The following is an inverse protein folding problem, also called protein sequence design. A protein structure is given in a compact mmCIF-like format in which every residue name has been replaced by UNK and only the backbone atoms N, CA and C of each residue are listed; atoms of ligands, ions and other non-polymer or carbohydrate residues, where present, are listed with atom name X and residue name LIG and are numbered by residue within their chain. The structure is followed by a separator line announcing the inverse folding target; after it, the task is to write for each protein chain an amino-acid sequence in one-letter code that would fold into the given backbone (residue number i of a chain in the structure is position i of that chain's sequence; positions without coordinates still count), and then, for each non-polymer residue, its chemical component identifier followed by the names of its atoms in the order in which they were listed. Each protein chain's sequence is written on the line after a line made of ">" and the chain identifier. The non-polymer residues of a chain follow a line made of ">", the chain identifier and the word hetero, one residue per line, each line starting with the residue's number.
data_IF_796538392245
#
_entry.id   IF_796538392245
#
_cell.length_a   1.000
_cell.length_b   1.000
_cell.length_c   1.000
_cell.angle_alpha   90.00
_cell.angle_beta   90.00
_cell.angle_gamma   90.00
#
_symmetry.space_group_name_H-M   'P 1'
#
loop_
_entity.id
_entity.type
_entity.pdbx_description
1 polymer ?
#
# COMPACT_ATOMS: atom_id res chain seq x y z
N UNK A 1 47.11 2.23 -14.98
CA UNK A 1 46.48 1.06 -15.24
C UNK A 1 46.91 -0.20 -13.90
N UNK A 2 45.69 -0.49 -13.32
CA UNK A 2 46.45 -1.40 -12.28
C UNK A 2 45.08 -2.55 -11.94
N UNK A 3 45.02 -3.24 -12.59
CA UNK A 3 44.09 -4.34 -12.93
C UNK A 3 43.58 -5.29 -11.79
N UNK A 4 43.17 -5.36 -10.71
CA UNK A 4 42.67 -6.25 -9.41
C UNK A 4 42.01 -6.98 -10.24
N UNK A 5 42.37 -8.39 -9.60
CA UNK A 5 41.35 -9.75 -10.27
C UNK A 5 40.33 -9.86 -9.04
N UNK A 6 39.54 -10.62 -9.75
CA UNK A 6 37.93 -10.89 -8.78
C UNK A 6 38.38 -11.65 -7.60
N UNK A 7 38.21 -11.41 -6.38
CA UNK A 7 38.01 -12.51 -5.42
C UNK A 7 36.45 -13.42 -5.38
N UNK A 8 36.78 -14.72 -4.96
CA UNK A 8 35.73 -15.59 -4.93
C UNK A 8 34.71 -15.62 -4.37
N UNK A 9 34.00 -15.73 -5.26
CA UNK A 9 32.50 -15.45 -4.45
C UNK A 9 32.41 -16.73 -4.05
N UNK A 10 31.88 -17.18 -2.43
CA UNK A 10 31.24 -17.73 -1.87
C UNK A 10 30.27 -17.78 -1.25
N UNK A 11 29.07 -18.70 -2.41
CA UNK A 11 27.65 -19.44 -2.09
C UNK A 11 27.08 -18.54 -0.64
N UNK A 12 26.52 -16.83 -0.92
CA UNK A 12 25.80 -16.23 0.08
C UNK A 12 24.66 -15.42 -0.66
N UNK A 13 24.64 -15.47 -2.19
CA UNK A 13 23.89 -14.86 -2.43
C UNK A 13 22.58 -15.23 -3.32
N UNK A 14 21.99 -16.18 -3.13
CA UNK A 14 20.32 -16.31 -3.61
C UNK A 14 19.29 -15.38 -3.10
N UNK A 15 19.83 -14.91 -2.45
CA UNK A 15 18.52 -13.82 -2.11
C UNK A 15 18.19 -13.04 -2.64
N UNK A 16 19.34 -12.59 -3.47
CA UNK A 16 19.17 -10.95 -4.64
C UNK A 16 18.71 -11.06 -5.51
N UNK A 17 18.51 -12.10 -6.26
CA UNK A 17 18.42 -12.20 -7.86
C UNK A 17 17.60 -13.14 -8.35
N UNK A 18 16.68 -13.30 -9.06
CA UNK A 18 16.26 -13.86 -10.35
C UNK A 18 15.96 -13.15 -11.33
N UNK A 19 16.45 -12.81 -12.16
CA UNK A 19 16.12 -12.23 -13.19
C UNK A 19 15.24 -13.06 -14.02
N UNK A 20 14.17 -12.36 -14.03
CA UNK A 20 12.49 -12.66 -14.85
C UNK A 20 12.93 -12.47 -16.02
N UNK A 21 12.91 -13.11 -17.19
CA UNK A 21 13.59 -13.34 -18.52
C UNK A 21 12.28 -12.70 -18.92
N UNK A 22 11.19 -11.77 -18.55
CA UNK A 22 9.91 -11.43 -18.84
C UNK A 22 9.92 -9.43 -18.58
N UNK A 23 10.61 -9.19 -19.14
CA UNK A 23 10.54 -7.76 -18.37
C UNK A 23 9.20 -7.06 -19.05
N UNK A 24 8.48 -6.73 -17.99
CA UNK A 24 7.36 -5.28 -17.48
C UNK A 24 7.97 -4.15 -18.01
N UNK A 25 7.31 -2.91 -18.47
CA UNK A 25 7.37 -1.81 -18.84
C UNK A 25 5.84 -1.18 -18.67
N UNK A 26 5.86 -0.02 -17.81
CA UNK A 26 4.88 0.74 -17.77
C UNK A 26 4.06 1.08 -19.41
N UNK A 27 2.67 0.64 -19.57
CA UNK A 27 1.89 0.73 -20.25
C UNK A 27 2.26 2.28 -20.54
N UNK A 28 2.68 2.61 -20.91
CA UNK A 28 3.11 4.24 -21.74
C UNK A 28 2.11 4.60 -23.05
N UNK A 29 0.99 5.16 -22.28
CA UNK A 29 0.47 5.95 -23.35
C UNK A 29 1.33 7.21 -23.05
N UNK A 30 1.73 8.18 -24.23
CA UNK A 30 2.64 9.29 -24.47
C UNK A 30 2.01 10.05 -24.00
N UNK A 31 1.22 10.24 -23.26
CA UNK A 31 -0.57 11.29 -22.68
C UNK A 31 0.57 12.69 -22.32
N UNK A 32 1.47 12.00 -20.95
CA UNK A 32 2.39 13.25 -20.46
C UNK A 32 3.71 13.94 -20.92
N UNK A 33 3.69 13.40 -22.35
CA UNK A 33 5.28 13.97 -22.78
C UNK A 33 5.28 14.20 -24.18
N UNK A 34 4.35 13.51 -25.49
CA UNK A 34 4.18 14.13 -26.40
C UNK A 34 3.10 14.44 -27.44
N UNK A 35 2.24 14.16 -26.78
CA UNK A 35 0.86 15.31 -27.36
C UNK A 35 0.17 16.45 -26.64
N UNK A 36 0.33 17.65 -27.73
CA UNK A 36 -0.43 18.83 -27.75
C UNK A 36 -1.73 18.82 -26.68
N UNK A 37 -1.96 19.28 -26.16
CA UNK A 37 -3.29 19.60 -25.09
C UNK A 37 -4.54 19.09 -26.37
N UNK A 38 -5.50 18.13 -25.97
CA UNK A 38 -6.27 17.88 -26.64
C UNK A 38 -7.45 18.29 -25.34
N UNK A 39 -8.24 18.97 -26.31
CA UNK A 39 -9.26 19.19 -25.33
C UNK A 39 -10.19 18.53 -25.07
N UNK A 40 -10.38 18.12 -23.61
CA UNK A 40 -11.42 17.07 -23.86
C UNK A 40 -12.61 17.62 -23.78
N UNK A 41 -13.45 15.84 -24.04
CA UNK A 41 -15.10 17.15 -24.47
C UNK A 41 -15.96 17.42 -23.58
N UNK A 42 -16.59 18.18 -23.52
CA UNK A 42 -17.73 18.95 -22.63
C UNK A 42 -17.58 17.80 -21.81
N UNK A 43 -17.95 18.42 -20.30
CA UNK A 43 -18.22 17.59 -19.12
C UNK A 43 -19.80 17.60 -18.84
N UNK A 44 -19.86 16.75 -18.49
CA UNK A 44 -21.46 16.22 -17.65
C UNK A 44 -21.91 16.80 -16.49
N UNK A 45 -20.95 17.25 -15.91
CA UNK A 45 -21.44 18.06 -14.41
C UNK A 45 -19.72 17.66 -13.50
N UNK A 46 -20.02 18.42 -12.23
CA UNK A 46 -18.98 18.20 -11.19
C UNK A 46 -19.41 16.94 -10.10
N UNK A 47 -18.47 16.07 -10.16
CA UNK A 47 -18.20 14.72 -8.57
C UNK A 47 -17.55 15.14 -8.15
N UNK A 48 -18.08 15.41 -6.48
CA UNK A 48 -17.44 15.22 -5.58
C UNK A 48 -17.26 14.27 -4.34
N UNK A 49 -16.28 14.23 -3.80
CA UNK A 49 -16.03 12.39 -3.22
C UNK A 49 -15.50 12.88 -2.04
N UNK A 50 -15.77 12.03 -1.37
CA UNK A 50 -15.22 12.31 0.44
C UNK A 50 -14.63 10.79 0.93
N UNK A 51 -13.43 11.14 0.43
CA UNK A 51 -12.39 10.12 1.27
C UNK A 51 -12.63 9.84 2.88
N UNK A 52 -12.39 8.29 2.66
CA UNK A 52 -12.64 8.02 4.38
C UNK A 52 -11.35 7.17 4.57
N UNK A 53 -10.64 7.00 5.81
CA UNK A 53 -10.00 5.72 6.36
C UNK A 53 -8.54 6.46 5.92
N UNK A 54 -7.46 5.53 6.64
CA UNK A 54 -5.83 5.85 6.17
C UNK A 54 -5.38 6.09 4.82
N UNK A 55 -4.22 6.58 4.91
CA UNK A 55 -3.53 7.06 3.57
C UNK A 55 -3.98 5.81 2.42
N UNK A 56 -3.59 4.72 2.27
CA UNK A 56 -4.02 3.41 1.44
C UNK A 56 -5.23 3.37 0.97
N UNK A 57 -6.38 3.47 2.01
CA UNK A 57 -8.20 3.81 2.11
C UNK A 57 -7.93 4.84 0.85
N UNK A 58 -7.75 5.86 1.43
CA UNK A 58 -7.78 7.26 0.36
C UNK A 58 -7.20 7.24 -0.81
N UNK A 59 -6.47 6.55 -1.18
CA UNK A 59 -5.65 5.98 -2.25
C UNK A 59 -6.41 5.26 -3.18
N UNK A 60 -6.98 4.23 -3.30
CA UNK A 60 -7.88 3.18 -3.72
C UNK A 60 -9.40 4.34 -3.35
N UNK A 61 -9.58 4.94 -2.68
CA UNK A 61 -11.12 5.82 -2.85
C UNK A 61 -10.70 7.10 -4.11
N UNK A 62 -9.32 7.75 -4.08
CA UNK A 62 -9.28 8.63 -5.68
C UNK A 62 -9.17 7.70 -6.47
N UNK A 63 -8.29 6.66 -6.56
CA UNK A 63 -8.54 6.06 -8.11
C UNK A 63 -9.79 5.48 -8.02
N UNK A 64 -10.64 4.96 -7.50
CA UNK A 64 -11.86 4.91 -7.75
C UNK A 64 -12.39 6.12 -8.42
N UNK A 65 -12.36 7.07 -7.46
CA UNK A 65 -13.15 8.35 -8.21
C UNK A 65 -12.44 8.85 -9.18
N UNK A 66 -11.31 8.72 -10.37
CA UNK A 66 -11.33 9.25 -10.97
C UNK A 66 -11.68 8.62 -12.16
N UNK A 67 -11.69 6.83 -11.84
CA UNK A 67 -12.27 5.97 -12.27
C UNK A 67 -14.22 6.26 -12.95
N UNK A 68 -14.62 6.65 -11.66
CA UNK A 68 -15.96 6.95 -12.21
C UNK A 68 -16.03 8.20 -12.97
N UNK A 69 -15.19 9.18 -12.52
CA UNK A 69 -15.43 10.79 -13.37
C UNK A 69 -14.77 9.99 -14.85
N UNK A 70 -14.01 9.66 -15.48
CA UNK A 70 -14.03 9.28 -16.27
C UNK A 70 -14.89 8.38 -17.16
N UNK A 71 -15.72 7.25 -16.16
CA UNK A 71 -16.80 6.70 -16.59
C UNK A 71 -18.18 7.53 -17.29
N UNK A 72 -18.46 8.90 -16.26
CA UNK A 72 -19.33 9.66 -16.39
C UNK A 72 -19.24 10.34 -16.98
N UNK A 73 -17.90 10.93 -17.89
CA UNK A 73 -17.48 12.17 -18.39
C UNK A 73 -17.86 13.47 -17.49
N UNK A 74 -17.23 13.28 -16.31
CA UNK A 74 -17.41 14.16 -15.25
C UNK A 74 -16.46 14.47 -14.82
N UNK A 75 -16.38 15.83 -14.65
CA UNK A 75 -15.34 17.06 -14.12
C UNK A 75 -14.64 16.36 -12.46
N UNK A 76 -13.82 15.82 -11.83
CA UNK A 76 -13.90 15.32 -10.06
C UNK A 76 -13.61 16.88 -9.94
N UNK A 77 -14.04 16.86 -8.60
CA UNK A 77 -13.23 18.08 -7.56
C UNK A 77 -12.37 16.95 -6.77
N UNK A 78 -11.49 17.90 -6.57
CA UNK A 78 -10.00 17.66 -5.90
C UNK A 78 -10.77 16.52 -4.50
N UNK A 79 -10.45 15.31 -3.98
CA UNK A 79 -11.43 14.64 -3.30
C UNK A 79 -10.69 15.00 -1.73
N UNK A 80 -11.76 15.34 -0.91
CA UNK A 80 -11.90 15.68 -0.10
C UNK A 80 -11.57 14.53 0.87
N UNK A 81 -10.74 14.85 2.11
CA UNK A 81 -10.69 13.73 3.46
C UNK A 81 -11.87 13.95 3.98
N UNK A 82 -12.36 12.85 4.74
CA UNK A 82 -13.38 13.14 6.34
C UNK A 82 -12.42 12.66 7.27
N UNK A 83 -12.21 13.34 8.33
CA UNK A 83 -11.68 13.24 9.51
C UNK A 83 -12.17 11.81 10.50
N UNK A 84 -10.91 10.88 10.09
CA UNK A 84 -11.75 9.46 10.70
C UNK A 84 -11.12 9.87 11.92
N UNK A 85 -11.94 8.94 12.83
CA UNK A 85 -12.09 8.24 14.51
C UNK A 85 -10.77 8.14 14.74
N UNK A 86 -10.56 6.82 13.89
CA UNK A 86 -9.53 6.01 14.50
C UNK A 86 -8.15 6.28 13.98
N UNK A 87 -7.79 7.31 13.13
CA UNK A 87 -6.74 7.75 12.66
C UNK A 87 -6.69 9.44 13.28
N UNK A 88 -7.48 10.17 13.27
CA UNK A 88 -7.82 11.33 13.98
C UNK A 88 -7.11 12.61 13.33
N UNK A 89 -6.57 11.68 11.73
CA UNK A 89 -5.87 12.37 10.92
C UNK A 89 -6.36 13.80 10.35
N UNK A 90 -6.16 15.09 10.54
CA UNK A 90 -6.97 16.08 9.88
C UNK A 90 -6.26 16.51 8.47
N UNK A 91 -5.41 16.17 7.84
CA UNK A 91 -4.77 16.37 7.09
C UNK A 91 -5.30 15.82 5.38
N UNK A 92 -5.66 17.02 4.74
CA UNK A 92 -6.33 17.33 3.65
C UNK A 92 -5.67 16.15 1.89
N UNK A 93 -5.62 16.93 0.87
CA UNK A 93 -5.38 16.50 -0.07
C UNK A 93 -4.06 16.79 -0.36
N UNK A 94 -3.82 18.69 -0.64
CA UNK A 94 -2.64 18.68 -0.63
C UNK A 94 -1.71 18.44 0.03
N UNK A 95 -1.79 18.02 1.70
CA UNK A 95 -1.29 17.77 2.75
C UNK A 95 -0.56 16.43 2.64
N UNK A 96 -1.10 15.48 1.56
CA UNK A 96 -0.51 13.99 1.48
C UNK A 96 0.23 13.94 -0.27
N UNK A 97 -0.65 14.61 -0.85
CA UNK A 97 -0.75 14.49 -2.39
C UNK A 97 -0.15 15.69 -2.50
N UNK A 98 0.72 16.21 -4.21
CA UNK A 98 1.16 17.10 -4.68
C UNK A 98 -0.29 17.43 -5.83
N UNK A 99 -1.62 18.31 -5.61
CA UNK A 99 -2.50 18.69 -5.92
C UNK A 99 -2.08 19.07 -7.21
N UNK A 100 -0.95 19.86 -8.32
CA UNK A 100 -0.99 20.37 -8.98
C UNK A 100 -0.40 19.48 -10.16
N UNK A 101 0.56 18.44 -9.10
CA UNK A 101 0.85 17.64 -10.14
C UNK A 101 0.12 16.36 -10.75
N UNK A 102 -1.27 16.47 -9.53
CA UNK A 102 -2.22 15.87 -9.68
C UNK A 102 -3.34 15.59 -11.13
N UNK A 103 -3.49 17.06 -10.55
CA UNK A 103 -4.61 17.79 -12.06
C UNK A 103 -3.83 17.60 -13.42
N UNK A 104 -2.42 18.29 -13.37
CA UNK A 104 -1.36 17.54 -14.79
C UNK A 104 -1.65 16.52 -15.19
N UNK A 105 -1.12 15.45 -14.28
CA UNK A 105 -1.04 13.85 -15.01
C UNK A 105 -1.85 13.89 -15.96
N UNK A 106 -3.66 13.77 -15.01
CA UNK A 106 -4.54 13.66 -15.54
C UNK A 106 -5.57 14.36 -16.32
N UNK A 107 -4.61 15.73 -17.03
CA UNK A 107 -5.56 16.53 -17.86
C UNK A 107 -5.88 15.93 -19.24
N UNK A 108 -5.16 15.15 -19.59
CA UNK A 108 -5.89 14.35 -20.89
C UNK A 108 -6.83 13.29 -20.92
N UNK A 109 -7.03 13.12 -19.73
CA UNK A 109 -8.21 11.86 -19.43
C UNK A 109 -9.20 11.90 -18.79
N UNK A 110 -9.23 12.79 -17.63
CA UNK A 110 -10.26 13.70 -16.79
C UNK A 110 -9.89 15.11 -16.15
N UNK A 111 -10.52 15.57 -16.81
CA UNK A 111 -10.87 16.96 -15.66
C UNK A 111 -10.52 16.99 -14.45
N UNK A 112 -10.17 17.41 -13.68
CA UNK A 112 -9.72 17.90 -12.22
C UNK A 112 -9.71 19.85 -12.11
N UNK A 113 -10.69 19.80 -11.16
CA UNK A 113 -10.19 21.15 -10.50
C UNK A 113 -10.32 20.92 -8.86
N UNK A 114 -9.70 22.07 -8.60
CA UNK A 114 -9.61 22.75 -6.83
C UNK A 114 -10.47 22.49 -6.42
N UNK A 115 -11.63 23.37 -6.60
CA UNK A 115 -12.95 24.06 -6.25
C UNK A 115 -13.78 24.06 -6.79
N UNK A 116 -15.29 24.17 -6.34
CA UNK A 116 -16.22 24.20 -7.24
C UNK A 116 -16.45 25.66 -7.88
N UNK A 117 -16.98 26.04 -9.50
CA UNK A 117 -16.67 27.17 -9.72
C UNK A 117 -17.65 27.72 -8.85
N UNK A 118 -17.61 29.36 -8.79
CA UNK A 118 -18.77 30.09 -8.01
C UNK A 118 -19.96 30.33 -8.74
N UNK A 119 -20.12 30.04 -10.00
CA UNK A 119 -21.54 30.10 -10.43
C UNK A 119 -22.21 28.93 -10.42
N UNK A 120 -21.39 28.06 -10.34
CA UNK A 120 -22.00 26.06 -9.62
C UNK A 120 -22.44 26.33 -8.58
N UNK A 121 -21.54 26.83 -7.39
CA UNK A 121 -21.95 26.47 -6.12
C UNK A 121 -22.64 27.56 -5.60
N UNK A 122 -23.30 29.09 -6.48
CA UNK A 122 -24.05 29.90 -6.15
C UNK A 122 -25.49 28.73 -6.35
N UNK A 123 -25.67 28.54 -7.29
CA UNK A 123 -26.62 27.48 -6.91
C UNK A 123 -27.10 26.53 -6.19
N UNK A 124 -26.46 26.49 -4.96
CA UNK A 124 -26.40 25.72 -3.74
C UNK A 124 -26.25 26.19 -2.51
N UNK A 125 -26.61 28.04 -2.66
CA UNK A 125 -26.55 29.03 -1.75
C UNK A 125 -24.77 28.74 -1.25
N UNK A 126 -23.86 28.33 -2.16
CA UNK A 126 -22.67 28.90 -1.29
C UNK A 126 -22.42 27.39 -0.71
N UNK A 127 -23.04 26.86 -0.28
CA UNK A 127 -22.96 25.76 0.27
C UNK A 127 -22.78 24.19 -0.34
N UNK A 128 -21.53 23.74 -0.10
CA UNK A 128 -21.25 22.17 -0.47
C UNK A 128 -21.73 21.21 -0.23
N UNK A 129 -22.64 21.80 0.96
CA UNK A 129 -23.20 20.32 2.07
C UNK A 129 -25.01 20.52 1.42
N UNK A 130 -25.60 21.51 0.37
CA UNK A 130 -26.61 21.57 0.08
C UNK A 130 -26.91 20.61 -1.41
N UNK A 131 -25.59 20.55 -1.97
CA UNK A 131 -25.23 19.56 -3.35
C UNK A 131 -25.78 18.11 -2.62
N UNK A 132 -26.43 17.52 -3.62
CA UNK A 132 -27.30 16.17 -3.30
C UNK A 132 -26.27 14.95 -2.76
N UNK A 133 -26.67 14.26 -2.24
CA UNK A 133 -25.41 13.52 -1.70
C UNK A 133 -26.35 11.82 -1.78
N UNK A 134 -25.45 11.30 -2.92
CA UNK A 134 -25.89 9.95 -3.47
C UNK A 134 -25.48 9.14 -2.70
N UNK A 135 -26.45 7.89 -2.20
CA UNK A 135 -25.61 6.96 -1.50
C UNK A 135 -25.35 5.78 -2.34
N UNK A 136 -24.21 5.51 -2.54
CA UNK A 136 -23.75 4.38 -3.43
C UNK A 136 -23.67 3.07 -2.79
N UNK A 137 -24.26 2.11 -3.59
CA UNK A 137 -23.77 0.88 -2.63
C UNK A 137 -22.21 0.20 -2.63
N UNK A 138 -21.84 -0.75 -1.66
CA UNK A 138 -20.28 -1.03 -1.83
C UNK A 138 -20.34 -1.55 -3.19
N UNK A 139 -19.51 -1.61 -4.14
CA UNK A 139 -19.08 -2.39 -4.93
C UNK A 139 -19.55 -2.42 -6.50
N UNK A 140 -20.38 -1.77 -6.42
CA UNK A 140 -21.59 -0.49 -7.42
C UNK A 140 -20.58 -0.49 -8.67
N UNK A 141 -21.71 -1.52 -9.90
CA UNK A 141 -21.28 -1.95 -11.22
C UNK A 141 -21.24 -0.53 -12.16
N UNK A 142 -20.18 -0.14 -12.96
CA UNK A 142 -20.19 0.41 -13.99
C UNK A 142 -21.77 0.89 -14.58
N UNK A 143 -22.46 0.14 -14.59
CA UNK A 143 -23.85 0.14 -15.37
C UNK A 143 -25.07 0.71 -14.26
N UNK A 144 -24.64 0.44 -13.04
CA UNK A 144 -25.61 1.70 -12.14
C UNK A 144 -24.88 2.89 -11.71
N UNK A 145 -23.67 3.47 -12.39
CA UNK A 145 -23.53 4.63 -12.18
C UNK A 145 -23.99 5.18 -13.50
N UNK A 146 -23.76 4.45 -14.54
CA UNK A 146 -24.34 5.14 -15.87
C UNK A 146 -25.68 5.47 -15.78
N UNK A 147 -26.90 4.50 -15.56
CA UNK A 147 -27.94 4.60 -14.99
C UNK A 147 -28.65 5.06 -13.87
N UNK A 148 -28.02 5.35 -12.90
CA UNK A 148 -28.38 6.11 -11.73
C UNK A 148 -27.49 7.39 -11.17
N UNK A 149 -26.30 7.32 -11.10
CA UNK A 149 -25.41 8.69 -10.88
C UNK A 149 -25.48 9.40 -12.27
N UNK A 150 -25.53 9.34 -13.16
CA UNK A 150 -25.12 10.21 -14.22
C UNK A 150 -26.32 10.92 -14.75
N UNK A 151 -27.78 10.82 -14.53
CA UNK A 151 -29.03 11.13 -14.89
C UNK A 151 -29.10 12.35 -13.87
N UNK A 152 -28.67 11.76 -12.13
CA UNK A 152 -28.89 12.97 -11.10
C UNK A 152 -27.75 14.27 -11.81
N UNK A 153 -26.30 13.84 -12.27
CA UNK A 153 -25.64 14.46 -12.18
C UNK A 153 -25.94 15.56 -13.27
N UNK A 154 -26.80 15.18 -14.53
CA UNK A 154 -27.15 15.52 -15.89
C UNK A 154 -27.96 16.93 -15.18
N UNK A 155 -29.01 16.21 -14.70
CA UNK A 155 -30.19 17.31 -14.08
C UNK A 155 -29.62 18.05 -13.23
N UNK A 156 -29.02 18.05 -11.98
CA UNK A 156 -27.93 19.23 -10.88
C UNK A 156 -27.17 19.64 -11.49
N UNK A 157 -26.14 19.32 -12.46
CA UNK A 157 -24.85 20.18 -12.69
C UNK A 157 -23.91 19.46 -11.73
N UNK A 158 -24.39 19.09 -10.43
CA UNK A 158 -23.23 18.55 -9.15
C UNK A 158 -23.97 17.45 -8.46
N UNK A 159 -22.71 16.70 -8.25
CA UNK A 159 -23.19 15.43 -7.25
C UNK A 159 -22.15 15.59 -6.12
N UNK A 160 -22.48 14.73 -5.12
CA UNK A 160 -21.77 14.39 -3.90
C UNK A 160 -21.82 13.36 -3.98
N UNK A 161 -20.89 12.00 -3.29
CA UNK A 161 -21.15 11.01 -2.98
C UNK A 161 -19.98 10.89 -1.64
N UNK A 162 -20.55 10.42 -0.28
CA UNK A 162 -19.98 10.28 0.79
C UNK A 162 -20.68 9.49 1.43
N UNK A 163 -20.13 8.64 2.41
CA UNK A 163 -18.47 8.28 2.38
C UNK A 163 -18.11 7.11 0.96
N UNK A 164 -17.07 7.74 0.29
CA UNK A 164 -16.72 7.25 -0.82
C UNK A 164 -15.18 6.15 -0.44
N UNK A 165 -16.07 4.80 -0.02
CA UNK A 165 -14.79 3.84 -0.02
C UNK A 165 -15.44 2.56 -0.71
N UNK A 166 -14.66 1.83 -1.43
CA UNK A 166 -15.20 0.28 -1.95
C UNK A 166 -16.49 0.52 -2.82
N UNK A 167 -16.72 2.06 -3.38
CA UNK A 167 -17.82 2.12 -4.51
C UNK A 167 -18.31 1.80 -5.83
N UNK A 168 -16.88 1.39 -6.19
CA UNK A 168 -16.69 0.92 -7.20
C UNK A 168 -16.11 -0.25 -7.66
N UNK A 169 -17.17 -1.13 -8.53
CA UNK A 169 -16.83 -2.13 -8.30
C UNK A 169 -15.37 -2.63 -8.91
N UNK A 170 -14.52 -4.34 -8.84
CA UNK A 170 -13.31 -3.73 -9.05
C UNK A 170 -13.02 -4.63 -10.95
N UNK A 171 -14.25 -5.20 -10.72
CA UNK A 171 -14.42 -5.29 -12.92
C UNK A 171 -15.30 -4.43 -13.06
N UNK A 172 -14.86 -3.59 -13.96
CA UNK A 172 -14.73 -2.30 -15.17
C UNK A 172 -13.89 -2.42 -16.42
N UNK A 173 -14.36 -2.28 -17.25
CA UNK A 173 -13.93 -1.64 -18.52
C UNK A 173 -12.46 -1.77 -18.41
N UNK A 174 -11.84 -1.98 -19.35
CA UNK A 174 -10.44 -2.03 -19.48
C UNK A 174 -9.40 -0.54 -19.73
N UNK A 175 -10.56 0.66 -20.40
CA UNK A 175 -9.99 1.96 -20.20
C UNK A 175 -10.69 2.52 -19.28
N UNK A 176 -11.06 2.14 -18.36
CA UNK A 176 -11.48 2.45 -16.92
C UNK A 176 -10.31 1.90 -15.96
N UNK A 177 -10.44 0.65 -16.04
CA UNK A 177 -9.02 0.21 -15.07
C UNK A 177 -8.08 1.23 -15.37
N UNK A 178 -7.30 1.44 -17.04
CA UNK A 178 -6.58 2.42 -17.13
C UNK A 178 -6.39 3.90 -16.27
N UNK A 179 -7.68 4.15 -16.14
CA UNK A 179 -7.79 5.40 -15.31
C UNK A 179 -6.94 4.74 -13.98
N UNK A 180 -7.75 4.27 -13.10
CA UNK A 180 -7.19 3.36 -11.87
C UNK A 180 -5.74 3.31 -11.85
N UNK A 181 -5.28 2.53 -12.94
CA UNK A 181 -3.66 2.38 -13.05
C UNK A 181 -3.03 3.77 -13.22
N UNK A 182 -3.57 4.92 -14.19
CA UNK A 182 -2.92 6.14 -13.77
C UNK A 182 -2.71 7.08 -12.75
N UNK A 183 -4.13 6.89 -12.56
CA UNK A 183 -4.02 7.43 -11.17
C UNK A 183 -3.07 7.22 -9.97
N UNK A 184 -3.20 5.70 -9.73
CA UNK A 184 -2.35 4.80 -8.78
C UNK A 184 -1.06 5.40 -8.85
N UNK A 185 -0.31 4.90 -10.07
CA UNK A 185 1.07 5.03 -10.20
C UNK A 185 1.59 5.99 -10.69
N UNK A 186 0.80 7.08 -11.43
CA UNK A 186 1.25 7.59 -12.15
C UNK A 186 0.85 9.21 -11.45
N UNK A 187 -0.38 9.47 -11.33
CA UNK A 187 -1.19 11.51 -11.07
C UNK A 187 -0.74 11.46 -9.24
N UNK A 188 -0.58 9.97 -8.40
CA UNK A 188 -0.42 10.04 -7.03
C UNK A 188 0.70 10.49 -6.64
N UNK A 189 1.33 11.28 -6.38
CA UNK A 189 2.43 11.86 -5.86
C UNK A 189 2.51 12.56 -4.84
N UNK A 190 2.91 12.13 -3.73
CA UNK A 190 3.25 12.51 -2.45
C UNK A 190 3.35 14.39 -2.61
N UNK A 191 2.93 14.88 -1.62
CA UNK A 191 3.54 16.64 -1.36
C UNK A 191 4.80 16.31 -0.88
N UNK A 192 5.55 17.82 -1.48
CA UNK A 192 6.66 18.10 -1.46
C UNK A 192 7.43 18.06 -0.39
N UNK A 193 6.67 18.33 0.89
CA UNK A 193 7.12 18.00 2.36
C UNK A 193 7.49 16.55 2.42
N UNK A 194 6.36 15.76 2.28
CA UNK A 194 6.33 14.21 2.56
C UNK A 194 7.78 13.22 1.67
N UNK A 195 8.30 13.89 0.46
CA UNK A 195 8.83 13.62 -0.33
C UNK A 195 10.34 14.12 -0.38
N UNK A 196 10.29 15.15 0.21
CA UNK A 196 11.76 15.72 0.36
C UNK A 196 12.21 14.88 1.66
N UNK A 197 11.68 14.84 2.55
CA UNK A 197 12.47 14.18 3.93
C UNK A 197 12.09 12.41 3.76
N UNK A 198 11.08 11.63 2.54
CA UNK A 198 11.07 10.66 2.49
C UNK A 198 12.60 10.36 1.79
N UNK A 199 12.73 10.89 1.00
CA UNK A 199 14.19 10.65 -0.54
C UNK A 199 15.43 11.06 0.88
N UNK A 200 15.34 11.99 1.56
CA UNK A 200 16.63 12.02 2.76
C UNK A 200 16.76 10.70 3.48
N UNK A 201 15.36 10.33 4.43
CA UNK A 201 15.55 9.15 4.81
C UNK A 201 15.91 7.66 4.13
N UNK A 202 15.58 7.71 2.58
CA UNK A 202 16.19 6.73 1.70
C UNK A 202 17.62 6.93 1.46
N UNK A 203 18.29 8.09 1.62
CA UNK A 203 19.37 8.58 1.13
C UNK A 203 20.60 8.09 2.71
N UNK A 204 19.87 8.31 3.89
CA UNK A 204 20.20 7.67 5.08
C UNK A 204 20.44 6.32 4.76
N UNK A 205 19.30 5.49 4.95
CA UNK A 205 18.94 4.14 4.84
C UNK A 205 20.58 3.39 4.00
N UNK A 206 20.44 4.10 3.00
CA UNK A 206 20.95 3.52 1.45
C UNK A 206 22.52 3.65 2.09
N UNK A 207 22.90 4.70 2.78
CA UNK A 207 24.62 5.26 3.00
C UNK A 207 24.68 4.24 4.68
N UNK A 208 23.64 4.07 5.30
CA UNK A 208 24.01 3.21 6.44
C UNK A 208 23.91 1.56 6.39
N UNK A 209 23.36 1.18 5.30
CA UNK A 209 23.63 0.08 4.16
C UNK A 209 24.72 -0.35 3.38
N UNK A 210 25.86 0.11 3.64
CA UNK A 210 27.18 0.19 2.95
C UNK A 210 27.72 -0.92 2.42
N UNK A 211 27.51 -2.04 3.69
CA UNK A 211 27.85 -3.17 3.63
C UNK A 211 27.79 -4.18 3.11
N UNK A 212 26.21 -4.04 2.51
CA UNK A 212 25.31 -4.31 1.53
C UNK A 212 25.51 -4.03 -0.10
N UNK A 213 26.38 -2.62 -0.20
CA UNK A 213 26.54 -1.77 -1.16
C UNK A 213 24.69 -1.14 -1.28
N UNK A 214 24.46 -0.38 -0.34
CA UNK A 214 23.65 0.11 -0.16
C UNK A 214 22.06 -0.58 -0.07
N UNK A 215 22.20 -1.55 0.10
CA UNK A 215 20.67 -2.37 -0.06
C UNK A 215 20.34 -3.03 1.38
N UNK A 216 19.20 -2.95 1.54
CA UNK A 216 18.35 -2.96 2.73
C UNK A 216 16.94 -4.41 2.89
N UNK A 217 16.35 -4.59 3.33
CA UNK A 217 15.36 -5.17 3.80
C UNK A 217 14.31 -4.20 4.78
N UNK A 218 13.01 -4.16 4.06
CA UNK A 218 12.34 -3.67 4.86
C UNK A 218 11.05 -4.24 5.49
N UNK A 219 10.88 -4.39 6.89
CA UNK A 219 9.83 -4.84 7.55
C UNK A 219 8.20 -3.99 7.62
N UNK A 220 7.40 -3.88 7.34
CA UNK A 220 6.29 -3.60 7.19
C UNK A 220 5.97 -4.84 8.41
N UNK A 221 5.79 -4.12 10.26
CA UNK A 221 5.60 -4.90 11.48
C UNK A 221 4.07 -4.40 12.03
N UNK A 222 3.26 -5.31 11.69
CA UNK A 222 1.67 -5.20 12.96
C UNK A 222 1.54 -5.02 14.19
N UNK A 223 2.59 -4.64 14.62
CA UNK A 223 2.76 -5.14 16.05
C UNK A 223 1.96 -3.92 17.53
N UNK A 224 1.04 -3.11 16.69
CA UNK A 224 0.82 -2.65 17.64
C UNK A 224 -0.74 -2.80 18.60
N UNK A 225 -0.76 -2.08 19.18
CA UNK A 225 -1.71 -2.51 20.82
C UNK A 225 -3.29 -2.27 20.08
N UNK A 226 -3.77 -1.72 19.19
CA UNK A 226 -4.95 -2.15 18.31
C UNK A 226 -4.59 -3.37 17.92
N UNK A 227 -3.87 -3.53 17.26
CA UNK A 227 -3.69 -4.99 16.71
C UNK A 227 -3.47 -6.15 17.53
N UNK A 228 -2.72 -6.08 18.02
CA UNK A 228 -2.90 -7.52 19.37
C UNK A 228 -4.12 -7.29 20.32
N UNK A 229 -4.61 -6.36 20.66
CA UNK A 229 -5.89 -6.72 21.30
C UNK A 229 -7.30 -6.92 20.07
N UNK A 230 -7.00 -6.44 18.81
CA UNK A 230 -8.30 -6.96 18.03
C UNK A 230 -8.07 -8.52 17.79
N UNK A 231 -6.86 -8.40 17.97
CA UNK A 231 -6.67 -10.34 17.02
C UNK A 231 -7.10 -11.21 18.50
N UNK A 232 -7.17 -10.71 19.47
CA UNK A 232 -7.52 -11.88 20.78
C UNK A 232 -6.73 -12.91 20.89
N UNK A 233 -5.56 -12.80 20.03
CA UNK A 233 -3.97 -13.42 20.73
C UNK A 233 -3.61 -13.38 22.52
N UNK A 234 -3.00 -14.47 22.86
CA UNK A 234 -2.51 -14.30 23.78
C UNK A 234 -0.51 -14.29 23.97
N UNK A 235 0.05 -13.18 24.06
CA UNK A 235 1.49 -13.71 24.30
C UNK A 235 2.17 -13.49 25.32
N UNK A 236 3.44 -13.19 25.97
CA UNK A 236 4.13 -13.79 27.27
C UNK A 236 4.42 -12.37 28.32
N UNK A 237 3.11 -11.65 28.18
CA UNK A 237 2.41 -10.78 28.98
C UNK A 237 1.43 -11.10 30.34
N UNK A 238 1.01 -12.48 30.21
CA UNK A 238 0.49 -12.73 31.18
C UNK A 238 -1.09 -12.44 31.54
N UNK A 239 -1.50 -12.19 32.83
CA UNK A 239 -2.70 -11.78 33.16
C UNK A 239 -2.88 -10.00 33.33
N UNK A 240 -1.47 -9.56 33.24
CA UNK A 240 -1.37 -7.83 33.09
C UNK A 240 -2.00 -7.33 31.57
N UNK A 241 -1.20 -8.67 30.53
CA UNK A 241 -1.49 -8.01 28.86
C UNK A 241 -3.31 -8.32 28.66
N UNK A 242 -3.15 -9.71 29.41
CA UNK A 242 -5.34 -9.63 29.08
C UNK A 242 -5.72 -8.88 29.59
N UNK A 243 -5.76 -8.01 30.73
CA UNK A 243 -6.79 -7.21 30.99
C UNK A 243 -6.30 -6.17 30.52
N UNK A 244 -5.06 -5.39 29.84
CA UNK A 244 -4.75 -4.16 29.20
C UNK A 244 -5.29 -4.86 27.69
N UNK A 245 -5.35 -5.91 27.28
CA UNK A 245 -6.02 -6.19 26.02
C UNK A 245 -8.04 -6.26 25.78
N UNK A 246 -7.91 -6.67 27.15
CA UNK A 246 -9.51 -6.06 27.80
C UNK A 246 -10.05 -4.81 27.35
N UNK A 247 -9.46 -3.92 28.36
CA UNK A 247 -9.54 -2.24 28.16
C UNK A 247 -9.60 -1.99 26.68
N UNK A 248 -8.75 -2.39 26.14
CA UNK A 248 -8.56 -1.46 24.45
C UNK A 248 -9.61 -2.30 23.76
N UNK A 249 -9.69 -3.23 24.13
CA UNK A 249 -11.16 -3.99 23.10
C UNK A 249 -12.50 -3.12 23.90
N UNK A 250 -12.90 -3.14 24.46
CA UNK A 250 -13.77 -2.79 25.17
C UNK A 250 -13.90 -1.02 24.16
N UNK A 251 -12.72 -0.26 25.06
CA UNK A 251 -12.37 1.26 24.12
C UNK A 251 -12.91 1.20 22.67
N UNK A 252 -12.11 0.39 21.88
CA UNK A 252 -12.11 0.55 20.37
C UNK A 252 -13.12 0.03 19.74
N UNK A 253 -13.72 -1.05 20.52
CA UNK A 253 -15.13 -1.32 19.78
C UNK A 253 -16.04 -1.73 20.53
N UNK A 254 -16.39 -1.55 21.93
CA UNK A 254 -17.37 -1.45 22.74
C UNK A 254 -18.31 -2.80 22.56
N UNK A 255 -18.25 -3.62 23.54
CA UNK A 255 -18.74 -4.50 23.44
C UNK A 255 -18.93 -5.45 22.44
N UNK A 256 -18.32 -5.04 21.33
CA UNK A 256 -18.07 -6.19 20.13
C UNK A 256 -17.35 -8.30 20.23
N UNK A 257 -16.06 -8.13 21.73
CA UNK A 257 -15.73 -9.61 21.93
C UNK A 257 -16.44 -10.05 22.52
N UNK A 258 -17.45 -9.08 23.64
CA UNK A 258 -18.17 -9.60 24.53
C UNK A 258 -19.55 -10.19 24.72
N UNK A 259 -20.15 -9.78 23.52
CA UNK A 259 -21.27 -10.63 23.00
C UNK A 259 -21.70 -11.51 23.86
N UNK A 260 -22.74 -12.29 24.17
CA UNK A 260 -23.30 -13.33 24.56
C UNK A 260 -23.12 -14.30 23.47
N UNK A 261 -22.62 -15.77 24.20
CA UNK A 261 -22.45 -17.27 22.77
C UNK A 261 -20.99 -16.90 21.96
N UNK A 262 -20.33 -15.43 22.09
CA UNK A 262 -19.17 -15.41 21.43
C UNK A 262 -17.77 -16.28 22.17
N UNK A 263 -17.54 -17.13 21.52
CA UNK A 263 -16.16 -17.76 22.39
C UNK A 263 -14.61 -17.29 21.23
N UNK A 264 -14.03 -16.66 22.56
CA UNK A 264 -13.03 -16.76 21.82
C UNK A 264 -11.81 -17.58 22.40
N UNK A 265 -11.10 -18.28 21.15
CA UNK A 265 -9.62 -19.29 21.49
C UNK A 265 -8.78 -18.87 21.10
N UNK A 266 -7.76 -18.24 21.95
CA UNK A 266 -6.37 -17.77 20.96
C UNK A 266 -5.44 -18.41 20.39
N UNK A 267 -5.60 -19.69 20.85
CA UNK A 267 -4.74 -21.08 20.47
C UNK A 267 -5.07 -21.18 19.02
N UNK A 268 -6.66 -21.39 18.61
CA UNK A 268 -6.91 -21.86 17.07
C UNK A 268 -6.62 -20.61 16.36
N UNK A 269 -6.87 -19.38 17.29
CA UNK A 269 -6.49 -17.96 16.16
C UNK A 269 -4.98 -18.02 16.05
N UNK A 270 -4.17 -18.54 16.45
CA UNK A 270 -2.63 -18.34 16.56
C UNK A 270 -2.37 -19.45 15.01
N UNK A 271 -2.83 -20.27 15.32
CA UNK A 271 -3.21 -21.64 14.52
C UNK A 271 -3.82 -21.57 13.13
N UNK A 272 -4.46 -20.65 13.32
CA UNK A 272 -5.09 -20.10 11.86
C UNK A 272 -4.25 -19.01 11.61
N UNK A 273 -3.10 -18.79 11.83
CA UNK A 273 -2.20 -17.67 11.12
C UNK A 273 -2.75 -15.92 11.53
N UNK A 274 -3.72 -15.97 12.38
CA UNK A 274 -4.49 -14.30 12.50
C UNK A 274 -3.76 -13.65 13.30
N UNK A 275 -2.50 -14.34 14.08
CA UNK A 275 -2.13 -13.30 15.43
C UNK A 275 -1.27 -12.50 14.77
N UNK A 276 -1.18 -11.27 14.85
CA UNK A 276 0.09 -10.90 14.74
C UNK A 276 1.68 -11.59 14.73
N UNK A 277 2.22 -11.22 14.25
CA UNK A 277 3.86 -11.65 14.69
C UNK A 277 4.42 -11.09 15.33
N UNK A 278 5.00 -11.45 16.24
CA UNK A 278 5.97 -10.95 17.69
C UNK A 278 7.57 -10.13 16.48
N UNK A 279 8.30 -9.42 17.21
CA UNK A 279 9.19 -8.54 16.61
C UNK A 279 10.58 -10.20 16.71
N UNK A 280 10.12 -10.77 17.65
CA UNK A 280 11.30 -12.08 17.97
C UNK A 280 10.83 -13.06 16.95
N UNK A 281 9.47 -13.37 16.55
CA UNK A 281 9.48 -14.18 15.60
C UNK A 281 9.45 -13.50 14.04
N UNK A 282 9.51 -12.62 13.56
CA UNK A 282 10.06 -11.73 12.37
C UNK A 282 11.75 -12.43 12.19
N UNK A 283 12.54 -11.41 13.62
CA UNK A 283 13.95 -12.12 13.66
C UNK A 283 14.31 -13.40 12.90
N UNK A 284 13.47 -14.29 14.09
CA UNK A 284 14.29 -15.47 13.76
C UNK A 284 13.92 -16.12 12.53
N UNK A 285 12.50 -15.94 12.10
CA UNK A 285 12.01 -16.49 10.62
C UNK A 285 13.24 -15.70 9.31
N UNK A 286 13.27 -13.94 9.81
CA UNK A 286 14.72 -13.47 8.88
C UNK A 286 15.46 -14.26 9.14
N UNK A 287 16.60 -14.79 10.41
CA UNK A 287 17.62 -15.22 9.91
C UNK A 287 17.32 -16.94 9.54
N UNK A 288 16.67 -17.28 9.67
CA UNK A 288 16.29 -18.96 9.17
C UNK A 288 16.12 -18.97 7.65
N UNK A 289 15.35 -17.33 6.87
CA UNK A 289 16.02 -17.16 5.55
C UNK A 289 16.83 -16.76 5.11
N UNK A 290 17.99 -16.65 5.92
CA UNK A 290 19.55 -16.54 5.20
C UNK A 290 20.06 -14.87 5.80
N UNK A 291 19.34 -14.20 6.32
CA UNK A 291 19.39 -12.73 7.01
C UNK A 291 20.48 -12.92 8.07
N UNK A 292 21.57 -11.83 8.22
CA UNK A 292 22.20 -11.89 9.46
C UNK A 292 22.41 -11.12 10.12
N UNK A 293 23.08 -10.57 10.25
CA UNK A 293 23.55 -9.35 11.49
C UNK A 293 24.13 -8.61 10.90
N UNK A 294 24.69 -8.41 9.77
CA UNK A 294 25.28 -7.28 8.63
C UNK A 294 23.81 -6.88 7.85
N UNK A 295 23.05 -7.70 7.68
CA UNK A 295 21.69 -7.17 7.21
C UNK A 295 21.43 -5.63 7.81
N UNK A 296 21.01 -5.03 6.63
CA UNK A 296 20.70 -3.59 7.21
C UNK A 296 18.83 -3.46 7.44
N UNK A 297 18.29 -3.29 8.05
CA UNK A 297 16.83 -3.59 8.11
C UNK A 297 16.16 -2.24 8.99
N UNK A 298 15.20 -2.11 7.83
CA UNK A 298 14.24 -0.60 8.03
C UNK A 298 12.86 -1.38 8.66
N UNK A 299 12.10 -0.76 9.86
CA UNK A 299 10.91 -1.08 10.46
C UNK A 299 9.83 0.28 9.99
N UNK A 300 8.94 0.01 9.31
CA UNK A 300 7.77 0.15 8.98
C UNK A 300 6.54 0.14 10.21
N UNK A 301 6.47 0.73 11.07
CA UNK A 301 5.35 0.49 11.85
C UNK A 301 5.02 1.94 12.76
N UNK A 302 3.60 1.90 13.22
CA UNK A 302 2.83 2.86 13.94
C UNK A 302 3.86 2.86 15.62
N UNK A 303 3.01 2.48 16.78
CA UNK A 303 3.83 2.43 18.09
C UNK A 303 3.27 1.04 18.27
N UNK A 304 4.23 0.50 18.13
CA UNK A 304 4.40 -1.10 18.93
C UNK A 304 4.27 -1.12 20.16
N UNK A 305 3.45 -2.11 20.54
CA UNK A 305 3.24 -2.39 21.89
C UNK A 305 4.07 -2.98 22.88
N UNK A 306 4.35 -2.47 24.00
CA UNK A 306 5.47 -2.42 24.54
C UNK A 306 6.94 -2.82 23.89
N UNK A 307 7.33 -1.54 23.30
CA UNK A 307 8.25 -1.50 22.40
C UNK A 307 9.69 -1.48 23.02
N UNK A 308 10.34 -1.43 23.88
CA UNK A 308 10.91 -1.84 25.11
C UNK A 308 11.25 -3.44 24.85
N UNK A 309 10.03 -3.91 25.54
CA UNK A 309 10.17 -5.55 25.66
C UNK A 309 10.51 -6.19 23.85
N UNK A 310 9.54 -5.79 23.38
CA UNK A 310 8.92 -6.76 22.26
C UNK A 310 10.21 -6.22 20.77
N UNK A 311 10.75 -5.25 20.86
CA UNK A 311 11.85 -5.18 20.06
C UNK A 311 13.72 -5.59 20.42
N UNK A 312 13.20 -5.49 21.78
CA UNK A 312 14.94 -6.15 22.17
C UNK A 312 15.31 -6.91 21.36
N UNK A 313 14.75 -8.09 21.44
CA UNK A 313 15.43 -9.65 20.46
C UNK A 313 15.51 -9.34 19.44
N UNK A 314 15.11 -8.11 18.30
CA UNK A 314 14.74 -8.25 17.06
C UNK A 314 15.83 -7.29 16.80
N UNK A 315 16.23 -6.40 17.35
CA UNK A 315 17.55 -5.14 17.43
C UNK A 315 18.96 -6.30 17.66
N UNK A 316 18.63 -7.43 18.91
CA UNK A 316 19.65 -8.06 19.27
C UNK A 316 19.89 -9.21 17.86
N UNK A 317 19.23 -9.43 17.13
CA UNK A 317 19.34 -9.98 15.70
C UNK A 317 19.87 -9.71 14.35
N UNK A 318 19.26 -8.21 14.45
CA UNK A 318 19.39 -7.15 13.68
C UNK A 318 20.12 -5.90 13.77
N UNK A 319 21.20 -5.80 14.35
CA UNK A 319 21.83 -4.07 15.25
C UNK A 319 21.84 -3.28 14.02
N UNK A 320 21.69 -3.51 13.03
CA UNK A 320 21.94 -2.55 11.93
C UNK A 320 20.12 -1.66 11.64
N UNK A 321 19.52 -2.15 12.89
CA UNK A 321 18.11 -1.90 12.23
C UNK A 321 17.65 -0.63 12.29
N UNK A 322 17.19 0.25 12.18
CA UNK A 322 16.07 1.96 11.92
C UNK A 322 14.88 1.59 11.43
N UNK A 323 14.93 2.97 12.15
CA UNK A 323 13.36 3.15 11.88
C UNK A 323 13.20 4.61 11.62
N UNK A 324 11.64 4.95 11.07
CA UNK A 324 11.98 6.51 10.95
C UNK A 324 12.25 7.43 11.93
N UNK A 325 12.31 7.19 13.02
CA UNK A 325 12.65 7.90 14.07
C UNK A 325 14.51 8.12 14.45
N UNK A 326 15.11 7.24 13.83
CA UNK A 326 16.23 6.80 14.06
C UNK A 326 16.97 7.62 12.90
N UNK A 327 16.06 7.24 11.16
CA UNK A 327 16.95 7.81 9.88
C UNK A 327 16.37 9.69 10.15
N UNK A 328 15.12 9.94 10.70
CA UNK A 328 15.00 11.39 10.43
C UNK A 328 15.24 12.00 12.01
N UNK A 329 15.58 13.33 12.08
CA UNK A 329 16.19 14.27 12.81
C UNK A 329 14.79 14.55 13.48
N UNK A 330 14.73 14.62 14.65
CA UNK A 330 13.29 15.16 15.59
C UNK A 330 12.95 16.44 14.93
N UNK A 331 13.30 17.34 14.39
CA UNK A 331 12.94 18.51 13.60
C UNK A 331 12.38 18.76 12.63
N UNK A 332 13.00 17.21 11.49
CA UNK A 332 12.64 17.39 10.38
C UNK A 332 11.48 16.26 10.74
N UNK A 333 11.21 15.68 11.45
CA UNK A 333 9.79 14.80 11.64
C UNK A 333 9.10 15.24 12.58
N UNK A 334 8.88 16.74 13.00
CA UNK A 334 8.36 16.77 13.76
C UNK A 334 6.91 17.74 12.99
N UNK A 335 7.22 18.26 12.18
CA UNK A 335 6.02 18.70 11.10
C UNK A 335 4.62 17.01 10.49
N UNK A 336 5.27 16.23 11.55
CA UNK A 336 4.25 15.12 10.53
C UNK A 336 3.93 14.29 11.97
N UNK A 337 4.34 14.31 12.78
CA UNK A 337 3.57 14.33 14.27
C UNK A 337 2.49 14.38 14.48
N UNK A 338 1.78 13.30 14.50
CA UNK A 338 0.05 13.82 14.77
C UNK A 338 -0.84 13.37 13.30
N UNK A 339 0.14 13.02 12.21
CA UNK A 339 -0.54 13.11 10.59
C UNK A 339 -0.15 11.69 10.78
N UNK A 340 -1.18 10.73 10.93
CA UNK A 340 -0.42 9.17 10.83
C UNK A 340 -0.45 8.56 9.44
N UNK A 341 -1.11 9.49 8.13
CA UNK A 341 -1.58 8.94 7.04
C UNK A 341 0.38 9.71 6.30
N UNK A 342 0.75 11.00 6.63
CA UNK A 342 1.99 11.48 6.33
C UNK A 342 3.07 10.67 6.93
N UNK A 343 2.65 10.66 8.34
CA UNK A 343 4.13 9.42 8.65
C UNK A 343 4.22 7.73 8.03
N UNK A 344 2.76 7.48 7.70
CA UNK A 344 2.92 6.14 7.02
C UNK A 344 3.22 6.38 5.33
N UNK A 345 2.87 7.90 4.81
CA UNK A 345 4.06 8.10 3.32
C UNK A 345 5.38 8.25 3.41
N UNK A 346 6.07 8.59 4.47
CA UNK A 346 7.28 8.42 4.76
C UNK A 346 7.89 6.75 4.42
N UNK A 347 7.22 6.17 5.90
CA UNK A 347 7.11 4.65 5.54
C UNK A 347 7.32 3.65 4.24
N UNK A 348 5.86 4.20 3.66
CA UNK A 348 5.86 3.39 2.27
C UNK A 348 7.04 4.33 1.36
N UNK A 349 7.86 5.25 1.30
CA UNK A 349 8.27 5.54 0.21
C UNK A 349 10.15 4.59 0.98
N UNK A 350 10.26 4.79 1.95
CA UNK A 350 11.58 3.61 2.38
C UNK A 350 11.75 2.08 2.06
N UNK A 351 9.96 2.03 1.95
CA UNK A 351 9.33 0.52 2.17
C UNK A 351 9.72 0.14 0.50
N UNK A 352 9.39 1.12 -0.32
CA UNK A 352 8.81 0.97 -1.99
C UNK A 352 10.64 1.04 -2.20
N UNK A 353 11.48 1.75 -2.12
CA UNK A 353 12.92 1.72 -2.21
C UNK A 353 13.71 0.31 -1.88
N UNK A 354 13.56 -0.40 -0.89
CA UNK A 354 14.21 -1.49 -0.35
C UNK A 354 14.46 -2.70 -1.56
N UNK A 355 15.15 -3.50 -1.33
CA UNK A 355 15.42 -4.39 -2.51
C UNK A 355 14.38 -5.76 -2.29
N UNK A 356 14.24 -5.65 -0.58
CA UNK A 356 12.90 -6.62 -0.43
C UNK A 356 12.35 -6.29 0.79
N UNK A 357 10.80 -6.32 0.36
CA UNK A 357 9.72 -5.98 1.46
C UNK A 357 8.97 -7.11 2.40
N UNK A 358 8.80 -7.25 3.19
CA UNK A 358 8.03 -8.27 3.95
C UNK A 358 7.12 -7.37 5.11
N UNK A 359 6.38 -8.36 4.90
CA UNK A 359 4.85 -8.08 5.33
C UNK A 359 3.91 -8.90 6.58
N UNK A 360 4.13 -8.69 7.55
CA UNK A 360 4.09 -9.49 8.81
C UNK A 360 2.22 -9.79 9.23
N UNK A 361 1.61 -8.72 8.20
CA UNK A 361 0.11 -8.58 8.37
C UNK A 361 -0.83 -8.14 6.99
N UNK A 362 -1.51 -8.37 6.56
CA UNK A 362 -2.32 -8.29 5.91
C UNK A 362 -2.83 -6.27 5.96
N UNK A 363 -3.26 -5.99 5.18
CA UNK A 363 -3.97 -4.82 5.12
C UNK A 363 -3.74 -4.41 3.92
N UNK A 364 -4.15 -2.45 3.58
CA UNK A 364 -3.91 -1.58 2.43
C UNK A 364 -2.55 -1.54 2.25
N UNK A 365 -1.78 -1.20 3.38
CA UNK A 365 -0.28 -0.57 3.31
C UNK A 365 0.38 -1.67 2.33
N UNK A 366 0.31 -2.94 2.98
CA UNK A 366 1.17 -4.05 2.12
C UNK A 366 0.65 -4.47 0.68
N UNK A 367 -0.75 -4.34 0.53
CA UNK A 367 -1.02 -4.63 -0.35
C UNK A 367 -1.22 -3.31 -1.86
N UNK A 368 -1.01 -2.08 -1.45
CA UNK A 368 -0.63 -1.16 -2.34
C UNK A 368 0.79 -1.08 -2.89
N UNK A 369 1.87 -1.01 -1.74
CA UNK A 369 2.63 -1.04 -1.42
C UNK A 369 3.28 -2.33 -2.98
N UNK A 370 3.25 -3.37 -2.44
CA UNK A 370 3.59 -4.88 -3.70
C UNK A 370 3.08 -4.33 -4.86
N UNK A 371 1.88 -3.92 -5.31
CA UNK A 371 1.57 -3.42 -6.92
C UNK A 371 2.71 -2.53 -7.31
N UNK A 372 2.88 -1.11 -5.88
CA UNK A 372 4.04 -0.18 -6.64
C UNK A 372 4.99 -0.71 -6.99
N UNK A 373 5.78 -1.99 -6.00
CA UNK A 373 7.39 -2.50 -6.14
C UNK A 373 6.87 -2.89 -7.44
N UNK A 374 5.93 -4.15 -7.92
CA UNK A 374 5.89 -4.48 -8.90
C UNK A 374 6.18 -3.65 -10.65
N UNK A 375 5.42 -2.65 -10.28
CA UNK A 375 5.25 -1.45 -11.42
C UNK A 375 6.60 -0.81 -11.41
N UNK A 376 7.32 -0.42 -10.64
CA UNK A 376 8.42 0.04 -10.50
C UNK A 376 9.42 -0.28 -11.22
N UNK A 377 9.90 -2.07 -10.60
CA UNK A 377 10.46 -2.87 -10.73
C UNK A 377 10.20 -3.60 -11.98
N UNK A 378 9.30 -3.41 -12.84
CA UNK A 378 9.28 -3.74 -13.68
C UNK A 378 8.66 -5.40 -13.99
N UNK A 379 7.64 -5.50 -13.40
CA UNK A 379 6.83 -6.37 -13.20
C UNK A 379 7.42 -7.66 -11.97
N UNK A 380 8.49 -7.26 -11.47
CA UNK A 380 8.85 -8.40 -10.37
C UNK A 380 9.34 -7.11 -9.22
N UNK A 381 9.43 -7.55 -7.69
CA UNK A 381 10.07 -7.15 -6.70
C UNK A 381 10.00 -8.14 -5.24
N UNK A 382 11.13 -8.63 -4.84
CA UNK A 382 11.11 -9.36 -4.40
C UNK A 382 10.57 -8.86 -2.75
N UNK A 383 9.44 -9.35 -2.30
CA UNK A 383 8.22 -9.58 -1.19
C UNK A 383 7.88 -10.95 -0.25
N UNK A 384 8.31 -10.54 0.48
CA UNK A 384 7.79 -11.51 1.86
C UNK A 384 7.00 -11.73 2.60
N UNK A 385 6.40 -12.63 2.36
CA UNK A 385 4.51 -12.84 3.08
C UNK A 385 4.34 -14.48 3.31
N UNK A 386 5.37 -14.02 4.74
CA UNK A 386 4.62 -15.59 5.25
C UNK A 386 3.42 -16.24 5.79
N UNK A 387 3.77 -17.38 5.11
CA UNK A 387 2.88 -18.22 6.09
C UNK A 387 2.63 -18.64 7.23
N UNK A 388 2.04 -17.97 7.96
CA UNK A 388 1.88 -17.49 9.55
C UNK A 388 0.70 -18.45 9.84
N UNK A 389 0.52 -19.94 9.29
CA UNK A 389 -0.14 -21.14 10.04
C UNK A 389 1.06 -22.24 10.15
N UNK A 390 1.98 -22.26 8.76
CA UNK A 390 3.24 -22.57 8.91
C UNK A 390 4.26 -22.44 10.48
N UNK A 391 4.30 -20.88 9.85
CA UNK A 391 5.20 -20.29 11.49
C UNK A 391 4.16 -20.63 12.86
N UNK A 392 2.84 -20.68 12.75
CA UNK A 392 2.63 -21.46 14.36
C UNK A 392 2.91 -22.53 15.11
N UNK A 393 3.02 -23.41 13.72
CA UNK A 393 3.61 -25.02 14.04
C UNK A 393 4.89 -25.02 14.62
N UNK A 394 5.44 -24.47 13.39
CA UNK A 394 7.10 -24.49 13.73
C UNK A 394 7.63 -23.53 15.26
N UNK A 395 6.97 -22.69 15.00
CA UNK A 395 7.45 -22.10 16.70
C UNK A 395 6.77 -22.72 18.28
N UNK A 396 5.83 -23.36 17.87
CA UNK A 396 5.42 -24.13 19.01
C UNK A 396 5.77 -26.04 19.21
N UNK A 397 6.74 -25.79 18.02
CA UNK A 397 7.83 -27.33 18.42
C UNK A 397 9.19 -27.05 19.22
N UNK A 398 8.97 -27.17 20.32
CA UNK A 398 9.58 -27.18 21.42
C UNK A 398 11.08 -28.00 21.33
N UNK A 399 11.38 -28.91 20.03
CA UNK A 399 12.18 -29.54 19.93
C UNK A 399 13.00 -29.43 18.25
N UNK A 400 12.22 -28.36 17.74
CA UNK A 400 12.61 -27.86 16.42
C UNK A 400 14.17 -27.93 16.08
N UNK A 401 14.77 -28.32 15.46
CA UNK A 401 16.58 -28.02 15.02
C UNK A 401 16.33 -27.15 14.39
N UNK A 402 17.44 -26.83 14.18
CA UNK A 402 17.82 -25.05 13.28
C UNK A 402 18.24 -25.40 11.94
N UNK A 403 18.68 -26.69 11.88
CA UNK A 403 18.61 -26.97 10.33
C UNK A 403 16.92 -27.30 9.77
N UNK A 404 16.58 -28.28 10.30
CA UNK A 404 15.07 -27.75 9.74
C UNK A 404 14.32 -26.71 9.39
N UNK A 405 14.25 -25.63 10.49
CA UNK A 405 13.64 -24.67 10.67
C UNK A 405 14.35 -23.64 9.61
N UNK A 406 15.67 -23.89 9.04
CA UNK A 406 16.30 -22.86 8.51
C UNK A 406 15.81 -23.54 6.87
N UNK A 407 15.44 -24.92 6.48
CA UNK A 407 15.29 -25.53 5.49
C UNK A 407 13.28 -24.67 5.01
N UNK A 408 12.80 -24.95 5.95
CA UNK A 408 11.54 -24.53 6.23
C UNK A 408 11.04 -23.08 5.82
N UNK A 409 12.11 -22.16 6.25
CA UNK A 409 12.12 -20.80 5.96
C UNK A 409 12.77 -20.79 4.28
N UNK A 410 14.07 -21.37 4.03
CA UNK A 410 14.36 -21.38 2.61
C UNK A 410 13.26 -20.96 1.97
N UNK A 411 12.35 -22.54 2.41
CA UNK A 411 11.04 -22.47 1.10
C UNK A 411 9.87 -21.63 0.70
N UNK A 412 9.26 -21.00 2.41
CA UNK A 412 9.18 -20.27 2.24
C UNK A 412 9.65 -18.78 1.49
N UNK A 413 10.63 -18.39 1.45
CA UNK A 413 10.96 -17.74 0.86
C UNK A 413 11.51 -18.01 -0.41
N UNK A 414 10.76 -19.05 -1.11
CA UNK A 414 11.31 -19.03 -2.34
C UNK A 414 9.83 -19.08 -3.07
N UNK A 415 8.89 -19.53 -1.99
CA UNK A 415 7.87 -19.15 -2.63
C UNK A 415 7.07 -18.32 -2.53
N UNK A 416 7.52 -17.21 -1.91
CA UNK A 416 7.32 -15.85 -1.52
C UNK A 416 8.11 -15.04 -2.94
N UNK A 417 9.07 -15.66 -3.67
CA UNK A 417 9.73 -15.21 -5.05
C UNK A 417 8.84 -15.64 -6.41
N UNK A 418 8.36 -17.01 -5.90
CA UNK A 418 7.33 -17.52 -7.63
C UNK A 418 6.35 -16.42 -7.40
N UNK A 419 5.79 -15.89 -6.54
CA UNK A 419 4.44 -15.15 -5.81
C UNK A 419 4.91 -13.93 -6.58
N UNK A 420 6.32 -13.72 -6.27
CA UNK A 420 6.33 -12.11 -6.87
C UNK A 420 6.22 -11.60 -8.29
N UNK A 421 6.63 -12.65 -9.11
CA UNK A 421 5.83 -12.82 -10.80
C UNK A 421 4.76 -13.07 -10.81
N UNK A 422 3.55 -12.93 -10.49
CA UNK A 422 2.28 -13.45 -10.16
C UNK A 422 1.31 -12.70 -10.96
N UNK A 423 0.82 -12.69 -11.99
CA UNK A 423 0.15 -11.98 -12.97
C UNK A 423 -1.76 -11.76 -12.34
N UNK A 424 -2.23 -10.98 -12.31
CA UNK A 424 -3.48 -10.56 -11.61
C UNK A 424 -4.66 -11.85 -12.27
N UNK A 425 -5.52 -12.37 -11.15
CA UNK A 425 -6.31 -13.21 -11.71
C UNK A 425 -7.62 -12.24 -11.66
N UNK A 426 -9.16 -12.97 -12.52
CA UNK A 426 -9.69 -11.63 -12.20
C UNK A 426 -10.47 -11.36 -10.75
N UNK A 427 -10.34 -12.07 -9.70
CA UNK A 427 -10.83 -11.73 -8.28
C UNK A 427 -9.73 -10.96 -7.58
N UNK A 428 -8.45 -10.61 -8.03
CA UNK A 428 -7.44 -10.23 -7.13
C UNK A 428 -7.18 -8.67 -8.10
N UNK A 429 -6.84 -7.49 -6.84
CA UNK A 429 -6.55 -6.74 -6.84
C UNK A 429 -5.65 -6.16 -7.95
N UNK A 430 -5.68 -5.06 -9.04
CA UNK A 430 -5.04 -3.95 -9.66
C UNK A 430 -4.35 -3.36 -8.68
N UNK A 431 -4.12 -3.09 -7.66
CA UNK A 431 -3.40 -2.40 -6.57
C UNK A 431 -2.14 -3.40 -6.14
N UNK A 432 -2.38 -4.65 -5.61
CA UNK A 432 -1.46 -5.59 -5.68
C UNK A 432 -1.11 -6.08 -6.76
N UNK A 433 -1.48 -6.48 -7.80
CA UNK A 433 -1.11 -7.37 -9.10
C UNK A 433 -1.52 -6.19 -10.23
N UNK A 434 -0.30 -5.68 -10.78
CA UNK A 434 -0.60 -4.70 -11.90
C UNK A 434 -0.55 -5.12 -13.54
N UNK A 435 -0.55 -6.54 -13.25
CA UNK A 435 -0.05 -7.06 -14.88
C UNK A 435 -1.39 -7.75 -14.93
N UNK A 436 -1.86 -7.59 -16.05
CA UNK A 436 -1.82 -6.96 -17.41
C UNK A 436 -2.48 -5.42 -17.70
N UNK A 437 -3.13 -5.22 -16.60
CA UNK A 437 -4.03 -3.75 -16.54
C UNK A 437 -3.07 -2.64 -16.08
N UNK A 438 -2.02 -2.40 -16.40
CA UNK A 438 -1.52 -1.26 -15.51
C UNK A 438 0.03 -1.33 -16.48
N UNK A 439 -0.12 -2.51 -17.10
CA UNK A 439 1.51 -2.74 -17.51
C UNK A 439 1.70 -3.84 -18.55
N UNK A 440 2.89 -3.42 -19.51
CA UNK A 440 2.83 -4.29 -20.68
C UNK A 440 3.71 -4.92 -21.42
N UNK A 441 3.87 -5.79 -22.25
CA UNK A 441 5.54 -6.85 -21.88
C UNK A 441 6.34 -5.66 -22.94
N UNK A 442 7.35 -5.94 -22.66
CA UNK A 442 8.46 -5.43 -23.32
C UNK A 442 8.69 -5.96 -25.06
N UNK A 443 8.11 -6.09 -25.82
CA UNK A 443 8.97 -6.70 -27.27
C UNK A 443 10.38 -6.40 -27.14
N UNK A 444 10.87 -7.67 -28.28
CA UNK A 444 12.49 -7.49 -28.10
C UNK A 444 12.29 -6.97 -29.21
N UNK A 445 13.51 -5.94 -29.53
CA UNK A 445 13.36 -4.96 -31.11
C UNK A 445 13.96 -6.46 -31.71
N UNK A 446 13.48 -7.30 -33.04
CA UNK A 446 14.01 -7.96 -33.55
C UNK A 446 12.43 -9.50 -34.26
N UNK A 447 11.84 -10.02 -33.44
CA UNK A 447 10.68 -10.49 -33.76
C UNK A 447 10.01 -9.61 -33.96
N UNK A 448 9.33 -9.52 -35.07
CA UNK A 448 8.12 -9.67 -35.83
C UNK A 448 7.38 -10.36 -35.71
N UNK A 449 6.64 -10.69 -35.01
CA UNK A 449 5.25 -11.78 -34.48
C UNK A 449 3.97 -11.44 -35.94
N UNK A 450 4.29 -11.72 -37.20
CA UNK A 450 3.10 -11.40 -38.03
C UNK A 450 2.33 -12.74 -37.60
N UNK A 451 1.22 -12.06 -36.31
CA UNK A 451 -0.01 -13.01 -36.22
C UNK A 451 -0.60 -11.69 -35.54
N UNK A 452 -1.61 -11.21 -36.39
CA UNK A 452 -2.67 -10.15 -36.04
C UNK A 452 -3.74 -11.53 -35.59
N UNK A 453 -4.02 -11.23 -34.33
CA UNK A 453 -5.77 -11.74 -34.35
C UNK A 453 -6.45 -10.45 -34.86
N UNK A 454 -7.32 -10.82 -35.85
CA UNK A 454 -8.58 -10.12 -36.26
C UNK A 454 -9.36 -10.15 -34.33
N UNK A 455 -9.87 -9.01 -34.48
CA UNK A 455 -10.73 -8.83 -33.33
C UNK A 455 -12.24 -8.41 -34.17
N UNK A 456 -13.02 -9.57 -34.38
CA UNK A 456 -14.62 -9.38 -34.17
C UNK A 456 -15.55 -8.78 -32.80
#
# INVERSE_FOLDING_TARGET
>A
MATIAPMRYAWLMTAWHVKSHQSWKHCVNQSISQAGYSELPRSNGFLIIEANGGLNQQRLSICDAVAVAGLLNATLVIPMFHLNSVWRDSSKFGDIFDEGFFIYALRNNVNVIKELPEDVLARFDNNISNIVNLRVKAWSSPTYYIQKVLPKLLQMGAVRIAPFSNRLAQAVPSSIQGLRCLANYEALRFSQPIRTLAEKMVDRMVKNSSMSGGKYVSVHLRFEKDMVAFSCCIYDGGEEEKREMDIARERGWRGKFNKTGRIIRPGAIRMDGKCPLTPLEVGMMLRGMGFDNTTSVYIAAGKIYKAEKFMAPLRQLFPLLETKETLALPEELAPFKGHSSRLAALDYTVCLNSEVFVTTQGGNFPHFLMGHRRYFFGGHAKTIKPDKRKLALLFDSPNIRWEYFKRQMQEMLHHSDLKGIEMKKPSSSLYTFPIPDCMCKQVEPGKSDRSTPIII
#
